data_IF_119858714095
#
_entry.id   IF_119858714095
#
_cell.length_a   1.000
_cell.length_b   1.000
_cell.length_c   1.000
_cell.angle_alpha   90.00
_cell.angle_beta   90.00
_cell.angle_gamma   90.00
#
_symmetry.space_group_name_H-M   'P 1'
#
loop_
_entity.id
_entity.type
_entity.pdbx_description
1 polymer ?
#
# COMPACT_ATOMS: atom_id res chain seq x y z
N UNK A 1 0.18 -0.60 -28.37
CA UNK A 1 0.11 -1.27 -26.41
C UNK A 1 0.76 -0.17 -25.83
N UNK A 2 -0.21 0.38 -25.11
CA UNK A 2 0.01 1.91 -24.63
C UNK A 2 0.92 0.86 -23.29
N UNK A 3 2.18 0.47 -22.38
CA UNK A 3 2.68 -0.07 -21.46
C UNK A 3 2.82 0.63 -20.41
N UNK A 4 1.37 0.61 -19.62
CA UNK A 4 0.66 0.67 -18.82
C UNK A 4 1.42 0.02 -17.80
N UNK A 5 2.29 0.91 -17.27
CA UNK A 5 3.59 0.37 -15.85
C UNK A 5 3.40 0.20 -15.00
N UNK A 6 3.88 -1.23 -14.79
CA UNK A 6 2.90 -2.11 -13.51
C UNK A 6 3.32 -1.22 -12.47
N UNK A 7 2.65 -1.06 -11.37
CA UNK A 7 2.91 -0.48 -10.18
C UNK A 7 2.65 -1.79 -9.65
N UNK A 8 4.35 -1.86 -8.51
CA UNK A 8 4.03 -2.79 -7.03
C UNK A 8 4.31 -2.34 -5.86
N UNK A 9 3.27 -3.09 -5.19
CA UNK A 9 3.64 -2.59 -4.18
C UNK A 9 5.09 -3.15 -2.75
N UNK A 10 5.34 -1.56 -2.31
CA UNK A 10 7.01 -1.37 -2.09
C UNK A 10 7.20 -1.51 -0.82
N UNK A 11 6.36 -1.30 -0.14
CA UNK A 11 6.25 -0.80 1.46
C UNK A 11 4.73 -1.16 1.48
N UNK A 12 4.50 -1.24 3.06
CA UNK A 12 3.30 -1.03 3.95
C UNK A 12 3.53 -1.29 5.74
N UNK A 13 3.45 -0.08 6.07
CA UNK A 13 3.90 0.05 7.73
C UNK A 13 3.02 0.70 8.81
N UNK A 14 3.15 0.55 9.83
CA UNK A 14 2.50 1.31 11.02
C UNK A 14 3.00 2.65 11.15
N UNK A 15 2.70 3.43 11.17
CA UNK A 15 3.61 4.64 11.80
C UNK A 15 3.43 4.29 13.14
N UNK A 16 4.31 5.55 13.57
CA UNK A 16 5.10 5.58 14.79
C UNK A 16 3.76 5.46 16.27
N UNK A 17 2.44 5.73 15.84
CA UNK A 17 1.17 6.33 16.59
C UNK A 17 0.70 4.68 16.62
N UNK A 18 1.02 4.40 15.44
CA UNK A 18 0.27 2.76 15.35
C UNK A 18 -1.18 3.44 14.86
N UNK A 19 -1.72 3.99 14.23
CA UNK A 19 -2.83 5.20 14.16
C UNK A 19 -2.83 5.02 12.45
N UNK A 20 -2.18 5.02 11.83
CA UNK A 20 -1.88 4.90 10.35
C UNK A 20 -1.31 3.66 9.64
N UNK A 21 -1.62 3.11 8.64
CA UNK A 21 -0.77 2.43 8.05
C UNK A 21 -0.08 3.33 6.63
N UNK A 22 1.11 3.36 6.74
CA UNK A 22 1.79 4.15 5.47
C UNK A 22 2.09 3.27 4.28
N UNK A 23 2.06 3.25 2.98
CA UNK A 23 2.26 2.78 1.92
C UNK A 23 2.74 3.28 0.64
N UNK A 24 3.65 2.65 0.15
CA UNK A 24 4.32 3.19 -1.30
C UNK A 24 4.04 2.11 -2.35
N UNK A 25 3.99 2.66 -3.52
CA UNK A 25 3.94 1.59 -4.83
C UNK A 25 4.74 2.33 -5.43
N UNK A 26 5.69 1.20 -6.05
CA UNK A 26 6.45 1.65 -7.01
C UNK A 26 6.89 0.51 -8.48
N UNK A 27 6.73 1.52 -9.37
CA UNK A 27 6.64 0.68 -11.11
C UNK A 27 7.52 1.77 -11.86
N UNK A 28 7.24 1.38 -13.02
CA UNK A 28 7.68 2.43 -14.64
C UNK A 28 7.05 2.24 -15.71
N UNK A 29 7.13 2.97 -15.73
CA UNK A 29 5.72 4.20 -17.05
C UNK A 29 7.11 4.02 -18.13
N UNK A 30 7.17 3.40 -19.37
CA UNK A 30 7.98 3.57 -19.72
C UNK A 30 9.34 2.96 -19.91
N UNK A 31 10.09 3.99 -19.53
CA UNK A 31 11.35 3.93 -18.92
C UNK A 31 11.63 5.29 -17.85
N UNK A 32 10.61 5.81 -17.77
CA UNK A 32 10.43 6.73 -16.58
C UNK A 32 10.39 5.88 -15.10
N UNK A 33 10.50 6.04 -13.98
CA UNK A 33 10.53 5.25 -12.78
C UNK A 33 9.28 6.08 -11.67
N UNK A 34 8.18 5.75 -11.66
CA UNK A 34 6.99 6.23 -10.96
C UNK A 34 6.85 5.51 -9.74
N UNK A 35 6.71 6.53 -8.76
CA UNK A 35 6.42 6.04 -7.10
C UNK A 35 5.18 7.06 -6.84
N UNK A 36 4.24 6.10 -5.86
CA UNK A 36 3.11 6.07 -6.12
C UNK A 36 2.64 6.00 -3.74
N UNK A 37 2.93 7.20 -2.77
CA UNK A 37 2.30 6.56 -1.91
C UNK A 37 1.45 7.13 -1.31
N UNK A 38 0.61 6.61 -0.27
CA UNK A 38 -0.56 7.24 0.54
C UNK A 38 -0.50 6.33 2.41
N UNK A 39 -1.55 6.90 2.91
CA UNK A 39 -1.72 6.46 4.16
C UNK A 39 -3.03 6.31 4.31
N UNK A 40 -3.64 4.93 5.25
CA UNK A 40 -4.53 4.84 5.69
C UNK A 40 -4.69 4.81 6.98
N UNK A 41 -5.56 5.29 7.82
CA UNK A 41 -5.97 5.64 8.89
C UNK A 41 -6.52 4.33 9.52
N UNK A 42 -6.46 4.07 10.31
CA UNK A 42 -7.00 2.82 11.38
C UNK A 42 -7.80 3.57 12.63
N UNK A 43 -8.90 3.03 12.79
CA UNK A 43 -10.01 3.38 13.33
C UNK A 43 -9.74 2.89 14.89
N UNK A 44 -8.92 1.95 15.38
CA UNK A 44 -8.65 1.67 16.28
C UNK A 44 -6.78 1.52 16.29
N UNK A 45 -6.31 1.78 17.72
CA UNK A 45 -5.24 1.35 17.50
C UNK A 45 -4.62 0.37 17.85
N UNK A 46 -4.77 -0.83 16.74
CA UNK A 46 -4.10 -2.14 16.69
C UNK A 46 -3.25 -2.35 17.61
N UNK A 47 -3.16 -3.26 18.76
CA UNK A 47 -2.46 -3.80 19.66
C UNK A 47 -2.28 -5.29 19.23
N UNK A 48 -0.90 -5.64 19.10
CA UNK A 48 -0.51 -7.14 18.82
C UNK A 48 -0.67 -7.48 17.76
N UNK A 49 -1.92 -8.72 17.54
CA UNK A 49 -2.82 -9.51 16.63
C UNK A 49 -3.03 -8.22 15.73
N UNK A 50 -3.93 -7.52 15.90
CA UNK A 50 -4.61 -6.57 15.42
C UNK A 50 -4.33 -5.68 14.45
N UNK A 51 -2.72 -5.47 15.01
CA UNK A 51 -1.50 -4.46 14.00
C UNK A 51 -1.93 -5.45 12.26
N UNK A 52 -1.22 -6.79 12.42
CA UNK A 52 -1.02 -7.47 11.78
C UNK A 52 -2.27 -7.86 10.44
N UNK A 53 -3.60 -7.86 10.93
CA UNK A 53 -5.02 -8.04 10.37
C UNK A 53 -5.32 -7.09 9.84
N UNK A 54 -4.89 -5.75 10.41
CA UNK A 54 -5.21 -4.88 9.83
C UNK A 54 -4.50 -4.93 8.11
N UNK A 55 -3.15 -4.40 8.55
CA UNK A 55 -1.50 -4.81 7.26
C UNK A 55 -2.20 -5.73 6.18
N UNK A 56 -2.42 -6.58 6.63
CA UNK A 56 -3.14 -8.10 5.78
C UNK A 56 -4.42 -7.28 4.87
N UNK A 57 -5.09 -6.52 5.85
CA UNK A 57 -6.67 -6.52 5.10
C UNK A 57 -6.09 -5.20 4.19
N UNK A 58 -5.25 -4.01 4.54
CA UNK A 58 -4.38 -2.82 3.91
C UNK A 58 -4.46 -3.72 2.30
N UNK A 59 -2.91 -4.61 2.33
CA UNK A 59 -2.37 -5.44 1.78
C UNK A 59 -3.15 -5.57 0.67
N UNK A 60 -4.23 -6.65 0.96
CA UNK A 60 -5.09 -6.97 -0.16
C UNK A 60 -6.23 -6.38 -0.67
N UNK A 61 -6.45 -5.18 -0.08
CA UNK A 61 -7.07 -4.16 -0.40
C UNK A 61 -6.58 -3.72 -1.88
N UNK A 62 -5.31 -3.27 -1.42
CA UNK A 62 -4.38 -2.39 -2.51
C UNK A 62 -3.77 -3.25 -3.17
N UNK A 63 -3.78 -4.81 -3.33
CA UNK A 63 -3.83 -5.36 -4.38
C UNK A 63 -4.71 -5.76 -5.51
N UNK A 64 -5.77 -5.80 -5.07
CA UNK A 64 -7.16 -5.71 -5.99
C UNK A 64 -7.15 -4.40 -6.53
N UNK A 65 -6.94 -3.17 -5.53
CA UNK A 65 -7.13 -2.01 -6.49
C UNK A 65 -6.02 -2.05 -7.85
N UNK A 66 -4.72 -2.74 -7.21
CA UNK A 66 -3.63 -2.58 -8.50
C UNK A 66 -4.36 -3.50 -9.76
N UNK A 67 -4.73 -4.61 -9.40
CA UNK A 67 -5.21 -5.72 -10.70
C UNK A 67 -6.26 -5.18 -11.38
N UNK A 68 -6.97 -4.00 -10.74
CA UNK A 68 -8.43 -3.35 -11.46
C UNK A 68 -7.72 -2.10 -12.67
N UNK A 69 -6.80 -2.00 -12.48
CA UNK A 69 -5.78 -0.46 -12.99
C UNK A 69 -5.72 -1.49 -14.27
#
# INVERSE_FOLDING_TARGET
MEDTGKLTLNTLNHDASGQFLDFSFRGSHGSEPVSLSGRVPLVMPASGEARQIAKDAVRQLLQEALEAL
#
